data_IF_675548314692
#
_entry.id   IF_675548314692
#
_cell.length_a   1.000
_cell.length_b   1.000
_cell.length_c   1.000
_cell.angle_alpha   90.00
_cell.angle_beta   90.00
_cell.angle_gamma   90.00
#
_symmetry.space_group_name_H-M   'P 1'
#
loop_
_entity.id
_entity.type
_entity.pdbx_description
1 polymer ?
#
# COMPACT_ATOMS: atom_id res chain seq x y z
N UNK A 1 -4.89 37.71 -20.49
CA UNK A 1 -5.97 37.44 -19.35
C UNK A 1 -6.18 35.95 -19.14
N UNK A 2 -5.39 35.35 -18.11
CA UNK A 2 -5.57 34.71 -17.38
C UNK A 2 -6.58 33.43 -17.01
N UNK A 3 -6.22 32.44 -16.66
CA UNK A 3 -6.16 31.34 -16.67
C UNK A 3 -7.86 31.25 -16.46
N UNK A 4 -8.50 29.50 -16.55
CA UNK A 4 -8.95 28.88 -15.56
C UNK A 4 -8.44 27.39 -15.78
N UNK A 5 -8.06 27.09 -14.30
CA UNK A 5 -7.49 25.56 -13.88
C UNK A 5 -8.58 25.00 -13.73
N UNK A 6 -8.89 23.91 -13.81
CA UNK A 6 -9.65 22.88 -13.94
C UNK A 6 -8.95 21.97 -13.03
N UNK A 7 -9.04 22.19 -11.48
CA UNK A 7 -8.64 21.33 -10.74
C UNK A 7 -9.91 20.61 -10.15
N UNK A 8 -9.92 19.01 -10.40
CA UNK A 8 -11.00 18.22 -10.24
C UNK A 8 -10.63 17.93 -8.79
N UNK A 9 -10.91 18.41 -7.67
CA UNK A 9 -11.00 17.48 -6.64
C UNK A 9 -12.25 16.48 -6.69
N UNK A 10 -11.36 14.98 -6.37
CA UNK A 10 -11.79 14.00 -5.85
C UNK A 10 -12.12 14.17 -4.18
N UNK A 11 -13.31 14.56 -4.33
CA UNK A 11 -14.08 13.93 -3.20
C UNK A 11 -14.36 12.88 -2.65
N UNK A 12 -13.24 11.99 -2.12
CA UNK A 12 -13.99 10.77 -1.64
C UNK A 12 -14.36 10.79 -0.56
N UNK A 13 -16.06 10.82 -0.43
CA UNK A 13 -17.12 10.34 0.57
C UNK A 13 -16.12 9.23 1.87
N UNK A 14 -15.28 9.65 2.71
CA UNK A 14 -15.36 8.67 3.77
C UNK A 14 -16.50 8.50 4.51
N UNK A 15 -17.05 7.16 4.92
CA UNK A 15 -18.00 6.52 5.35
C UNK A 15 -17.27 6.69 6.44
N UNK A 16 -17.41 7.64 7.29
CA UNK A 16 -16.99 7.49 9.53
C UNK A 16 -18.23 6.97 10.00
N UNK A 17 -18.28 5.23 10.21
CA UNK A 17 -19.29 4.82 11.10
C UNK A 17 -19.16 6.09 12.73
N UNK A 18 -20.25 6.48 12.59
CA UNK A 18 -20.76 7.00 14.02
C UNK A 18 -21.00 5.75 15.00
N UNK A 19 -19.81 5.74 16.11
CA UNK A 19 -20.35 5.19 17.39
C UNK A 19 -20.14 6.46 18.40
N UNK A 20 -21.15 7.24 18.68
CA UNK A 20 -21.26 8.06 20.42
C UNK A 20 -20.64 6.86 21.53
N UNK A 21 -19.64 7.77 22.46
CA UNK A 21 -19.65 7.33 23.46
C UNK A 21 -18.96 8.13 24.34
N UNK A 22 -20.08 9.16 24.38
CA UNK A 22 -19.78 10.32 25.36
C UNK A 22 -19.38 9.65 27.08
N UNK A 23 -18.05 10.41 27.35
CA UNK A 23 -17.67 10.22 28.38
C UNK A 23 -16.36 11.48 28.48
N UNK A 24 -16.46 12.15 29.63
CA UNK A 24 -16.40 13.64 30.02
C UNK A 24 -14.82 13.59 30.15
N UNK A 25 -14.66 15.75 29.75
CA UNK A 25 -13.54 16.69 30.08
C UNK A 25 -12.50 16.29 31.15
N UNK A 26 -11.38 15.87 31.08
CA UNK A 26 -10.55 16.76 32.38
C UNK A 26 -9.35 17.37 31.56
N UNK A 27 -9.08 18.55 32.39
CA UNK A 27 -8.63 20.27 32.08
C UNK A 27 -6.84 19.69 31.47
N UNK A 28 -6.42 20.75 30.38
CA UNK A 28 -5.12 20.77 30.33
C UNK A 28 -4.63 21.77 31.15
N UNK A 29 -3.61 21.86 31.41
CA UNK A 29 -2.45 22.68 32.11
C UNK A 29 -1.39 22.59 31.04
N UNK A 30 -1.27 23.87 29.98
CA UNK A 30 -0.22 24.18 29.90
C UNK A 30 1.50 24.44 31.00
N UNK A 31 2.38 24.09 30.73
CA UNK A 31 3.57 24.56 30.70
C UNK A 31 4.62 24.44 30.14
N UNK A 32 5.29 25.52 29.92
CA UNK A 32 6.33 25.68 28.79
C UNK A 32 8.02 25.60 28.80
N UNK A 33 8.10 24.87 28.10
CA UNK A 33 10.07 24.96 28.29
C UNK A 33 11.22 25.07 29.46
N UNK A 34 11.90 24.81 29.46
CA UNK A 34 13.37 24.81 28.44
C UNK A 34 14.37 23.84 28.62
N UNK A 35 15.25 23.65 27.58
CA UNK A 35 16.04 23.28 26.90
C UNK A 35 17.29 22.25 28.11
N UNK A 36 18.02 21.66 27.62
CA UNK A 36 19.17 21.06 28.41
C UNK A 36 19.15 20.25 29.23
N UNK A 37 19.88 18.78 28.61
CA UNK A 37 21.15 18.09 29.19
C UNK A 37 21.00 16.47 28.47
N UNK A 38 21.76 16.04 27.91
CA UNK A 38 22.51 14.90 27.77
C UNK A 38 22.90 14.12 29.09
N UNK A 39 22.35 13.32 28.93
CA UNK A 39 22.54 11.75 30.23
C UNK A 39 23.90 11.93 29.51
N UNK A 40 24.80 11.52 29.85
CA UNK A 40 26.12 10.96 30.36
C UNK A 40 25.92 9.35 31.36
N UNK A 41 25.73 8.73 30.67
CA UNK A 41 26.00 7.24 30.77
C UNK A 41 27.44 7.21 31.29
N UNK A 42 27.47 6.56 32.80
CA UNK A 42 29.04 6.62 32.98
C UNK A 42 29.52 5.51 32.54
N UNK A 43 30.98 5.46 32.10
CA UNK A 43 31.46 4.35 31.51
C UNK A 43 32.91 3.86 32.90
N UNK A 44 32.65 2.84 33.49
CA UNK A 44 33.22 2.46 34.46
C UNK A 44 35.08 2.26 33.81
N UNK A 45 35.18 2.28 34.22
CA UNK A 45 37.17 2.16 33.77
C UNK A 45 37.82 0.79 34.14
N UNK A 46 37.84 -0.29 33.19
CA UNK A 46 38.86 -1.05 33.75
C UNK A 46 39.75 -2.20 32.45
N UNK A 47 40.83 -2.58 32.53
CA UNK A 47 41.83 -2.04 32.12
C UNK A 47 42.13 -2.31 30.28
N UNK A 48 42.23 -2.05 29.77
CA UNK A 48 42.84 -2.18 28.08
C UNK A 48 43.18 -3.65 27.52
N UNK A 49 42.50 -4.54 26.99
CA UNK A 49 42.68 -5.50 26.56
C UNK A 49 42.70 -4.47 24.93
N UNK A 50 44.20 -4.90 23.85
CA UNK A 50 43.82 -4.28 22.55
C UNK A 50 42.65 -5.40 21.92
N UNK A 51 41.68 -4.76 21.37
CA UNK A 51 40.62 -4.79 20.60
C UNK A 51 41.35 -4.63 19.38
N UNK A 52 41.48 -6.16 18.99
CA UNK A 52 42.10 -5.94 17.22
C UNK A 52 40.95 -4.99 16.94
N UNK A 53 40.62 -3.90 16.32
CA UNK A 53 39.65 -3.41 15.15
C UNK A 53 39.68 -4.25 13.92
N UNK A 54 39.19 -5.06 13.97
CA UNK A 54 38.13 -5.79 12.68
C UNK A 54 37.44 -4.40 12.36
N UNK A 55 38.06 -4.61 11.32
CA UNK A 55 37.24 -3.49 10.06
C UNK A 55 36.23 -4.02 9.87
N UNK A 56 34.91 -3.92 10.37
CA UNK A 56 34.25 -3.94 10.21
C UNK A 56 34.10 -3.91 8.57
N UNK A 57 34.24 -4.45 7.74
CA UNK A 57 34.57 -4.67 6.11
C UNK A 57 33.05 -4.46 5.74
N UNK A 58 32.51 -3.22 4.83
CA UNK A 58 31.89 -2.62 4.97
C UNK A 58 31.07 -3.93 4.15
N UNK A 59 30.34 -4.63 4.21
CA UNK A 59 29.26 -5.74 2.96
C UNK A 59 29.05 -4.97 2.13
N UNK A 60 29.48 -4.70 1.08
CA UNK A 60 29.13 -3.83 0.06
C UNK A 60 28.25 -4.91 -1.25
N UNK A 61 27.61 -4.19 -1.88
CA UNK A 61 26.57 -4.52 -2.71
C UNK A 61 27.52 -4.62 -3.85
N UNK A 62 27.78 -6.11 -4.57
CA UNK A 62 28.23 -6.31 -5.88
C UNK A 62 27.48 -5.43 -6.84
N UNK A 63 28.64 -5.09 -8.48
CA UNK A 63 27.55 -4.47 -9.63
C UNK A 63 26.45 -6.00 -10.17
N UNK A 64 26.87 -6.59 -9.85
CA UNK A 64 25.33 -7.88 -9.86
C UNK A 64 24.42 -7.87 -9.19
N UNK A 65 25.00 -7.38 -7.77
CA UNK A 65 23.57 -7.17 -7.04
C UNK A 65 22.69 -5.44 -7.79
N UNK A 66 23.55 -4.91 -7.65
CA UNK A 66 22.79 -3.45 -7.92
C UNK A 66 21.75 -3.66 -9.35
N UNK A 67 22.98 -3.98 -10.57
CA UNK A 67 21.91 -4.54 -11.86
C UNK A 67 20.72 -5.34 -11.36
N UNK A 68 20.90 -6.07 -10.84
CA UNK A 68 19.67 -7.21 -10.59
C UNK A 68 18.52 -6.28 -9.85
N UNK A 69 18.83 -5.25 -9.13
CA UNK A 69 17.74 -4.03 -8.45
C UNK A 69 17.11 -3.06 -9.22
N UNK A 70 18.03 -3.24 -10.32
CA UNK A 70 17.83 -2.19 -11.62
C UNK A 70 16.69 -2.95 -12.62
N UNK A 71 16.88 -3.41 -13.17
CA UNK A 71 16.24 -4.63 -13.73
C UNK A 71 15.23 -5.11 -13.22
N UNK A 72 14.90 -5.29 -11.89
CA UNK A 72 13.10 -5.46 -11.55
C UNK A 72 12.63 -4.31 -11.59
N UNK A 73 13.17 -2.62 -11.41
CA UNK A 73 12.60 -1.99 -11.09
C UNK A 73 12.40 -1.31 -12.59
N UNK A 74 12.68 -1.57 -13.59
CA UNK A 74 12.92 -1.36 -15.24
C UNK A 74 11.87 -2.30 -15.62
N UNK A 75 11.88 -3.44 -15.32
CA UNK A 75 10.35 -4.84 -15.45
C UNK A 75 9.85 -4.53 -15.26
N UNK A 76 9.18 -3.56 -13.73
CA UNK A 76 8.31 -3.33 -13.12
C UNK A 76 8.10 -1.73 -13.30
N UNK A 77 8.47 -1.61 -14.23
CA UNK A 77 8.12 0.54 -14.39
C UNK A 77 6.64 0.59 -14.12
N UNK A 78 6.36 -0.19 -15.10
CA UNK A 78 4.47 0.64 -15.40
C UNK A 78 3.58 -0.30 -14.60
N UNK A 79 3.74 -1.13 -13.74
CA UNK A 79 3.27 -1.91 -12.38
C UNK A 79 1.90 -0.99 -11.78
N UNK A 80 2.87 -0.08 -11.19
CA UNK A 80 2.04 1.22 -10.58
C UNK A 80 0.81 1.56 -10.97
N UNK A 81 1.20 2.17 -12.81
CA UNK A 81 0.34 2.53 -13.27
C UNK A 81 -1.29 1.60 -14.41
N UNK A 82 -0.49 0.38 -14.51
CA UNK A 82 -1.38 -0.71 -14.81
C UNK A 82 -2.34 -1.10 -13.56
N UNK A 83 -1.96 -1.30 -12.14
CA UNK A 83 -2.16 -1.28 -11.11
C UNK A 83 -3.69 -0.11 -10.87
N UNK A 84 -2.80 0.73 -11.18
CA UNK A 84 -3.94 1.96 -10.53
C UNK A 84 -4.85 2.37 -11.99
N UNK A 85 -4.95 1.63 -13.64
CA UNK A 85 -5.60 1.64 -14.31
C UNK A 85 -6.76 0.76 -14.05
N UNK A 86 -6.58 -0.20 -13.88
CA UNK A 86 -7.40 -1.70 -13.17
C UNK A 86 -8.22 -0.98 -12.28
N UNK A 87 -7.91 -0.28 -11.22
CA UNK A 87 -8.54 0.15 -10.05
C UNK A 87 -9.38 1.07 -10.50
N UNK A 88 -9.05 1.88 -11.28
CA UNK A 88 -9.47 3.47 -11.74
C UNK A 88 -10.88 2.77 -12.61
N UNK A 89 -10.92 1.67 -13.09
CA UNK A 89 -11.54 1.16 -14.74
C UNK A 89 -12.47 0.69 -13.65
N UNK A 90 -12.88 0.02 -12.31
CA UNK A 90 -13.54 -0.96 -12.05
C UNK A 90 -13.92 -0.33 -10.51
N UNK A 91 -13.50 0.51 -10.08
CA UNK A 91 -13.99 0.67 -8.58
C UNK A 91 -15.11 1.37 -8.94
N UNK A 92 -16.22 1.80 -9.33
CA UNK A 92 -17.12 2.62 -9.69
C UNK A 92 -18.23 1.37 -9.76
N UNK A 93 -18.31 0.27 -10.11
CA UNK A 93 -18.85 -1.05 -10.20
C UNK A 93 -18.89 -1.60 -9.08
N UNK A 94 -17.83 -1.62 -8.17
CA UNK A 94 -17.07 -1.83 -6.82
C UNK A 94 -17.63 -1.10 -5.74
N UNK A 95 -18.60 -0.39 -5.89
CA UNK A 95 -19.01 0.95 -5.10
C UNK A 95 -19.91 0.37 -4.86
N UNK A 96 -20.93 0.34 -6.46
CA UNK A 96 -22.25 -0.38 -6.72
C UNK A 96 -22.41 -1.65 -6.30
N UNK A 97 -21.75 -2.50 -6.28
CA UNK A 97 -22.20 -3.54 -5.55
C UNK A 97 -21.95 -3.25 -4.22
N UNK A 98 -21.28 -2.54 -3.88
CA UNK A 98 -21.16 -2.75 -2.05
C UNK A 98 -21.87 -2.13 -1.34
N UNK A 99 -22.67 -0.81 -1.83
CA UNK A 99 -23.78 0.08 -1.60
C UNK A 99 -25.24 -0.60 -1.78
N UNK A 100 -24.97 -1.58 -2.98
CA UNK A 100 -26.52 -2.16 -3.14
C UNK A 100 -26.79 -3.47 -2.68
N UNK A 101 -25.89 -3.96 -1.69
CA UNK A 101 -25.99 -5.17 -0.82
C UNK A 101 -25.73 -4.72 0.36
N UNK A 102 -25.56 -3.67 1.40
CA UNK A 102 -25.54 -3.05 2.36
C UNK A 102 -27.02 -3.17 3.10
N UNK A 103 -27.56 -4.24 2.82
CA UNK A 103 -29.41 -4.15 3.41
C UNK A 103 -29.43 -4.30 4.71
N UNK A 104 -29.87 -3.55 5.19
CA UNK A 104 -30.39 -3.75 6.94
C UNK A 104 -31.96 -3.73 6.66
N UNK A 105 -32.73 -4.47 7.33
CA UNK A 105 -34.33 -4.27 7.82
C UNK A 105 -34.91 -2.61 7.18
N UNK A 106 -34.30 -1.71 7.87
CA UNK A 106 -34.86 -0.31 7.90
C UNK A 106 -34.55 0.16 6.02
N UNK A 107 -33.68 -0.47 5.58
CA UNK A 107 -33.39 -0.19 3.55
C UNK A 107 -33.56 -0.98 3.21
N UNK A 108 -34.09 -1.93 3.75
CA UNK A 108 -34.55 -3.35 2.49
C UNK A 108 -35.35 -3.18 1.21
N UNK A 109 -36.17 -2.14 1.37
CA UNK A 109 -37.06 -0.83 0.50
C UNK A 109 -36.12 -0.54 -0.69
N UNK A 110 -34.71 0.56 -0.27
CA UNK A 110 -34.43 0.67 -0.92
C UNK A 110 -33.27 0.04 -2.11
N UNK A 111 -33.01 -1.00 -1.19
CA UNK A 111 -32.04 -2.04 -2.21
C UNK A 111 -32.66 -2.75 -3.18
N UNK A 112 -34.34 -3.44 -3.02
CA UNK A 112 -34.62 -4.03 -3.94
C UNK A 112 -35.74 -3.36 -4.47
N UNK A 113 -35.38 -1.49 -4.34
CA UNK A 113 -36.03 -0.99 -5.78
C UNK A 113 -35.49 -1.36 -7.04
N UNK A 114 -36.64 -1.51 -8.11
CA UNK A 114 -36.14 -2.06 -9.55
C UNK A 114 -34.77 -1.48 -9.46
N UNK A 115 -34.69 0.33 -9.55
CA UNK A 115 -33.35 0.71 -10.11
C UNK A 115 -32.46 0.67 -9.37
N UNK A 116 -32.44 0.19 -8.00
CA UNK A 116 -31.17 -0.13 -7.73
C UNK A 116 -30.69 -1.24 -7.38
N UNK A 117 -31.51 -2.20 -7.76
CA UNK A 117 -31.25 -3.99 -8.54
C UNK A 117 -30.75 -3.81 -9.84
N UNK A 118 -31.27 -2.89 -10.47
CA UNK A 118 -30.61 -2.92 -11.51
C UNK A 118 -29.31 -2.17 -11.73
N UNK A 119 -29.05 -1.47 -11.06
CA UNK A 119 -27.19 -1.15 -10.85
C UNK A 119 -26.29 -1.82 -10.52
N UNK A 120 -26.90 -2.41 -9.11
CA UNK A 120 -26.10 -3.90 -9.38
C UNK A 120 -25.82 -5.01 -9.58
N UNK A 121 -26.86 -5.19 -10.98
CA UNK A 121 -26.89 -6.25 -11.37
C UNK A 121 -26.16 -6.01 -13.01
N UNK A 122 -26.05 -4.75 -13.75
CA UNK A 122 -25.47 -3.87 -14.31
C UNK A 122 -24.00 -3.98 -13.68
N UNK A 123 -24.03 -3.91 -12.55
CA UNK A 123 -22.06 -3.75 -11.84
C UNK A 123 -21.74 -4.95 -12.30
N UNK A 124 -22.27 -6.15 -11.77
CA UNK A 124 -21.92 -7.40 -11.85
C UNK A 124 -21.93 -7.95 -13.09
N UNK A 125 -22.52 -7.54 -13.74
CA UNK A 125 -22.48 -8.22 -15.27
C UNK A 125 -20.69 -7.51 -15.98
N UNK A 126 -20.74 -5.63 -16.16
CA UNK A 126 -19.60 -5.20 -15.82
C UNK A 126 -18.10 -6.23 -15.75
N UNK A 127 -18.37 -6.44 -14.48
CA UNK A 127 -17.14 -7.31 -14.01
C UNK A 127 -17.31 -8.36 -14.56
N UNK A 128 -18.10 -9.27 -14.54
CA UNK A 128 -17.92 -10.50 -15.73
C UNK A 128 -17.45 -10.20 -16.73
N UNK A 129 -17.89 -9.34 -17.17
CA UNK A 129 -17.55 -9.37 -18.89
C UNK A 129 -16.48 -8.29 -19.26
N UNK A 130 -15.61 -8.14 -18.49
CA UNK A 130 -14.11 -7.05 -18.02
C UNK A 130 -12.83 -7.97 -18.72
N UNK A 131 -12.09 -7.52 -18.73
CA UNK A 131 -10.53 -7.49 -18.74
C UNK A 131 -9.97 -7.67 -17.56
N UNK A 132 -10.82 -7.55 -16.84
CA UNK A 132 -9.86 -7.35 -15.35
C UNK A 132 -9.11 -8.05 -14.77
N UNK A 133 -9.93 -9.82 -14.64
CA UNK A 133 -9.21 -10.86 -14.48
C UNK A 133 -7.76 -10.97 -15.39
N UNK A 134 -7.68 -10.91 -16.55
CA UNK A 134 -6.43 -10.88 -17.63
C UNK A 134 -5.49 -10.09 -17.07
N UNK A 135 -6.01 -8.40 -16.92
CA UNK A 135 -4.76 -7.62 -16.41
C UNK A 135 -4.68 -7.70 -15.14
N UNK A 136 -5.40 -8.09 -14.41
CA UNK A 136 -4.71 -8.93 -12.63
C UNK A 136 -3.28 -9.60 -13.30
N UNK A 137 -3.96 -10.71 -13.88
CA UNK A 137 -2.74 -11.71 -14.36
C UNK A 137 -1.37 -11.19 -14.94
N UNK A 138 -2.06 -10.63 -15.92
CA UNK A 138 -0.76 -9.37 -16.76
C UNK A 138 0.19 -8.83 -15.56
N UNK A 139 -0.43 -8.10 -14.70
CA UNK A 139 0.26 -8.00 -13.80
C UNK A 139 0.82 -8.44 -12.72
N UNK A 140 0.13 -9.52 -12.19
CA UNK A 140 1.21 -10.53 -11.65
C UNK A 140 2.25 -11.33 -12.19
N UNK A 141 2.17 -11.62 -13.45
CA UNK A 141 3.18 -11.93 -14.89
C UNK A 141 4.57 -11.19 -14.10
N UNK A 142 4.30 -9.40 -14.15
CA UNK A 142 6.06 -8.67 -14.00
C UNK A 142 6.55 -9.09 -13.43
N UNK A 143 5.87 -9.38 -11.56
CA UNK A 143 6.46 -9.84 -10.90
C UNK A 143 6.87 -11.75 -10.74
N UNK A 144 6.54 -12.01 -11.65
CA UNK A 144 6.71 -13.87 -11.45
C UNK A 144 7.87 -14.39 -10.70
N UNK A 145 9.12 -13.63 -11.31
CA UNK A 145 10.27 -13.98 -10.89
C UNK A 145 10.11 -14.53 -9.20
N UNK A 146 9.87 -13.44 -8.42
CA UNK A 146 9.56 -13.56 -7.17
C UNK A 146 8.41 -14.42 -6.26
N UNK A 147 7.54 -15.27 -7.45
CA UNK A 147 6.74 -15.98 -7.06
C UNK A 147 5.42 -15.48 -5.99
N UNK A 148 4.51 -14.48 -6.65
CA UNK A 148 3.51 -13.41 -5.90
C UNK A 148 2.31 -14.40 -5.50
N UNK A 149 2.61 -15.68 -5.04
CA UNK A 149 1.66 -16.80 -4.97
C UNK A 149 0.42 -15.84 -4.16
N UNK A 150 0.28 -15.16 -3.16
CA UNK A 150 -0.96 -14.37 -2.52
C UNK A 150 -1.61 -13.87 -3.62
N UNK A 151 -1.14 -12.66 -4.22
CA UNK A 151 -1.63 -12.28 -5.19
C UNK A 151 -2.49 -13.09 -6.38
N UNK A 152 -1.66 -14.16 -6.63
CA UNK A 152 -2.07 -15.02 -7.65
C UNK A 152 -3.63 -15.78 -6.91
N UNK A 153 -3.42 -16.44 -5.74
CA UNK A 153 -4.60 -17.04 -5.07
C UNK A 153 -5.75 -15.99 -4.88
N UNK A 154 -5.49 -14.12 -4.48
CA UNK A 154 -6.81 -13.79 -4.35
C UNK A 154 -7.53 -13.26 -5.85
N UNK A 155 -6.61 -13.33 -7.10
CA UNK A 155 -6.94 -13.30 -8.51
C UNK A 155 -7.89 -14.26 -8.75
N UNK A 156 -7.43 -15.89 -8.32
CA UNK A 156 -7.90 -17.04 -8.78
C UNK A 156 -9.43 -16.58 -7.72
N UNK A 157 -9.68 -16.66 -6.39
CA UNK A 157 -10.48 -15.75 -5.24
C UNK A 157 -11.69 -14.80 -6.06
N UNK A 158 -11.05 -14.31 -6.50
CA UNK A 158 -11.71 -12.79 -7.13
C UNK A 158 -12.63 -13.13 -8.47
N UNK A 159 -11.60 -14.09 -9.43
CA UNK A 159 -12.35 -14.54 -10.58
C UNK A 159 -13.74 -15.72 -10.28
N UNK A 160 -13.48 -16.47 -9.08
CA UNK A 160 -14.74 -17.14 -8.45
C UNK A 160 -15.82 -16.49 -7.94
N UNK A 161 -15.30 -15.50 -7.05
CA UNK A 161 -16.27 -14.63 -6.70
C UNK A 161 -17.24 -13.76 -7.55
N UNK A 162 -16.77 -13.05 -8.81
CA UNK A 162 -17.18 -12.57 -9.61
C UNK A 162 -18.53 -13.65 -10.81
N UNK A 163 -17.44 -15.06 -10.83
CA UNK A 163 -18.78 -15.81 -11.08
C UNK A 163 -19.63 -16.09 -10.56
N UNK A 164 -19.92 -16.68 -9.29
CA UNK A 164 -20.62 -16.51 -8.34
C UNK A 164 -21.91 -15.64 -8.03
N UNK A 165 -21.38 -14.34 -8.27
CA UNK A 165 -21.94 -12.92 -7.82
C UNK A 165 -22.75 -13.01 -8.94
N UNK A 166 -22.63 -13.69 -10.29
CA UNK A 166 -23.56 -13.35 -11.41
C UNK A 166 -24.14 -14.91 -12.10
N UNK A 167 -24.13 -15.72 -10.88
CA UNK A 167 -24.83 -16.52 -10.77
C UNK A 167 -26.33 -16.18 -10.04
N UNK A 168 -26.37 -15.37 -9.07
CA UNK A 168 -27.38 -14.97 -8.27
C UNK A 168 -27.34 -13.61 -8.36
N UNK A 169 -26.85 -12.95 -9.74
CA UNK A 169 -27.42 -11.43 -9.57
C UNK A 169 -28.58 -10.47 -9.64
N UNK A 170 -29.59 -11.47 -9.93
CA UNK A 170 -31.13 -11.24 -10.27
C UNK A 170 -31.64 -11.79 -9.01
N UNK A 171 -31.21 -12.04 -8.05
CA UNK A 171 -31.50 -12.83 -6.56
C UNK A 171 -31.78 -11.92 -5.44
N UNK A 172 -32.79 -11.63 -4.37
CA UNK A 172 -33.24 -10.26 -3.57
C UNK A 172 -33.53 -10.70 -2.28
N UNK A 173 -32.49 -11.96 -2.09
CA UNK A 173 -32.30 -12.64 -0.19
C UNK A 173 -30.60 -12.18 0.10
N UNK A 174 -31.01 -12.28 1.23
CA UNK A 174 -29.60 -12.53 1.88
C UNK A 174 -28.74 -13.32 1.34
N UNK A 175 -28.31 -14.54 1.23
CA UNK A 175 -27.32 -15.34 0.60
C UNK A 175 -26.92 -14.90 -0.50
N UNK A 176 -27.59 -14.09 -1.32
CA UNK A 176 -27.34 -13.92 -3.26
C UNK A 176 -26.63 -12.16 -2.57
N UNK A 177 -27.23 -11.25 -1.88
CA UNK A 177 -26.29 -10.33 -1.45
C UNK A 177 -25.25 -10.21 -0.39
N UNK A 178 -24.77 -11.14 0.08
CA UNK A 178 -23.26 -11.42 0.52
C UNK A 178 -22.97 -12.15 -0.40
N UNK A 179 -22.97 -12.78 -1.69
CA UNK A 179 -22.44 -13.74 -2.34
C UNK A 179 -21.72 -12.60 -3.24
N UNK A 180 -23.12 -11.60 -3.73
CA UNK A 180 -22.23 -10.20 -4.24
C UNK A 180 -21.69 -9.66 -3.99
N UNK A 181 -21.85 -9.45 -2.48
CA UNK A 181 -20.56 -8.01 -1.55
C UNK A 181 -19.08 -9.12 -1.36
N UNK A 182 -19.04 -10.57 -1.56
CA UNK A 182 -18.16 -11.12 -1.44
C UNK A 182 -16.98 -10.64 -2.75
N UNK A 183 -17.35 -10.64 -3.89
CA UNK A 183 -17.10 -10.18 -5.33
C UNK A 183 -16.53 -9.16 -5.10
N UNK A 184 -16.81 -7.81 -4.44
CA UNK A 184 -16.77 -6.81 -4.25
C UNK A 184 -15.55 -6.35 -3.18
N UNK A 185 -15.66 -7.52 -2.51
CA UNK A 185 -14.23 -7.48 -1.02
C UNK A 185 -13.63 -7.98 -1.42
N UNK A 186 -13.28 -9.01 -2.80
CA UNK A 186 -12.11 -9.67 -3.34
C UNK A 186 -11.61 -9.07 -4.28
N UNK A 187 -12.15 -8.20 -4.54
CA UNK A 187 -11.70 -7.48 -5.69
C UNK A 187 -10.83 -6.26 -4.97
N UNK A 188 -11.33 -5.58 -3.42
CA UNK A 188 -10.48 -4.66 -2.32
C UNK A 188 -9.28 -5.43 -1.82
N UNK A 189 -9.39 -6.76 -1.75
CA UNK A 189 -8.37 -7.57 -1.04
C UNK A 189 -7.54 -8.06 -2.20
N UNK A 190 -7.94 -8.09 -3.54
CA UNK A 190 -6.67 -8.24 -4.82
C UNK A 190 -5.72 -7.08 -4.90
N UNK A 191 -6.59 -5.99 -5.03
CA UNK A 191 -5.62 -4.56 -4.98
C UNK A 191 -4.70 -4.66 -4.33
N UNK A 192 -5.07 -4.84 -2.90
CA UNK A 192 -4.21 -4.95 -1.61
C UNK A 192 -3.22 -5.66 -1.56
N UNK A 193 -3.34 -7.02 -2.16
CA UNK A 193 -2.50 -8.18 -2.30
C UNK A 193 -1.36 -7.68 -3.21
N UNK A 194 -1.96 -6.60 -4.24
CA UNK A 194 -0.91 -6.39 -5.65
C UNK A 194 0.13 -5.67 -5.47
N UNK A 195 -0.52 -4.59 -4.28
CA UNK A 195 0.54 -3.80 -3.72
C UNK A 195 1.73 -4.38 -2.75
N UNK A 196 1.06 -5.30 -2.00
CA UNK A 196 2.32 -6.30 -0.92
C UNK A 196 2.81 -6.64 -1.78
N UNK A 197 2.36 -7.59 -2.86
CA UNK A 197 3.33 -8.45 -3.63
C UNK A 197 4.59 -7.38 -4.67
N UNK A 198 3.96 -6.71 -4.85
CA UNK A 198 5.29 -5.27 -5.41
C UNK A 198 6.48 -5.16 -4.36
N UNK A 199 6.15 -4.55 -3.01
CA UNK A 199 6.83 -4.55 -1.49
C UNK A 199 7.42 -5.29 -1.24
N UNK A 200 6.91 -7.15 -1.34
CA UNK A 200 7.83 -8.34 -1.07
C UNK A 200 8.61 -8.83 -2.48
N UNK A 201 8.07 -8.54 -3.62
CA UNK A 201 8.61 -8.57 -4.50
C UNK A 201 10.29 -7.88 -4.55
N UNK A 202 10.33 -6.54 -3.95
CA UNK A 202 11.97 -5.81 -4.07
C UNK A 202 11.97 -6.69 -2.88
N UNK A 203 11.75 -7.12 -1.59
CA UNK A 203 12.55 -7.87 -0.72
C UNK A 203 13.21 -8.67 -0.84
N UNK A 204 12.39 -9.50 -1.68
CA UNK A 204 12.55 -11.27 -2.39
C UNK A 204 14.03 -10.76 -3.21
N UNK A 205 14.36 -9.46 -3.87
CA UNK A 205 15.63 -9.57 -4.70
C UNK A 205 16.59 -8.80 -3.43
N UNK A 206 16.33 -8.07 -2.83
CA UNK A 206 17.29 -7.59 -2.15
C UNK A 206 17.82 -8.99 -0.89
N UNK A 207 16.84 -10.29 -0.54
CA UNK A 207 17.59 -10.31 0.13
C UNK A 207 18.58 -11.65 -0.01
N UNK A 208 18.84 -11.58 -1.45
CA UNK A 208 19.92 -12.40 -2.01
C UNK A 208 21.51 -11.43 -2.40
N UNK A 209 21.41 -10.50 -1.42
CA UNK A 209 22.15 -9.46 -1.76
C UNK A 209 23.52 -9.42 -0.79
N UNK A 210 24.52 -9.13 -0.67
CA UNK A 210 26.07 -9.58 0.01
C UNK A 210 25.73 -8.60 1.46
N UNK A 211 24.92 -7.53 1.40
CA UNK A 211 24.33 -6.35 2.58
C UNK A 211 23.73 -6.49 3.43
N UNK A 212 23.84 -6.88 4.84
CA UNK A 212 23.26 -7.85 5.57
C UNK A 212 22.38 -5.96 6.58
N UNK A 213 23.20 -4.93 6.48
CA UNK A 213 22.82 -3.88 6.79
C UNK A 213 21.63 -3.15 5.58
N UNK A 214 22.09 -3.34 4.12
CA UNK A 214 20.95 -3.04 2.93
C UNK A 214 19.59 -4.33 3.26
N UNK A 215 19.70 -5.46 3.90
CA UNK A 215 18.94 -6.31 3.45
C UNK A 215 17.91 -5.86 4.77
N UNK A 216 18.50 -5.96 5.96
CA UNK A 216 17.60 -5.19 7.31
C UNK A 216 16.75 -3.87 7.04
N UNK A 217 17.34 -2.91 6.31
CA UNK A 217 16.76 -1.87 6.04
C UNK A 217 15.72 -1.89 4.92
N UNK A 218 15.67 -3.04 4.26
CA UNK A 218 14.84 -3.26 3.12
C UNK A 218 13.50 -3.89 3.59
N UNK A 219 13.69 -4.86 4.96
CA UNK A 219 12.50 -5.77 5.27
C UNK A 219 11.77 -4.11 6.15
N UNK A 220 12.50 -3.34 6.76
CA UNK A 220 12.06 -2.27 7.64
C UNK A 220 11.32 -1.36 6.76
N UNK A 221 11.74 -1.20 5.88
CA UNK A 221 11.21 -0.35 4.75
C UNK A 221 10.01 -1.16 4.12
N UNK A 222 9.98 -2.93 4.02
CA UNK A 222 8.60 -3.31 3.60
C UNK A 222 7.34 -3.26 4.82
N UNK A 223 7.94 -3.43 6.05
CA UNK A 223 7.00 -3.12 7.55
C UNK A 223 6.33 -1.82 7.36
N UNK A 224 6.96 -0.67 7.40
CA UNK A 224 6.45 0.40 7.04
C UNK A 224 5.78 0.68 6.11
N UNK A 225 5.64 0.27 4.45
CA UNK A 225 5.35 0.41 3.68
C UNK A 225 4.27 -0.21 3.54
N UNK A 226 4.13 -1.45 3.72
CA UNK A 226 2.51 -2.19 4.43
C UNK A 226 1.71 -1.33 5.32
N UNK A 227 2.26 -0.90 6.19
CA UNK A 227 1.62 -0.44 7.18
C UNK A 227 0.80 1.03 6.57
N UNK A 228 1.73 1.86 6.09
CA UNK A 228 1.42 2.68 5.20
C UNK A 228 0.28 2.66 3.91
N UNK A 229 0.49 1.64 3.47
CA UNK A 229 -0.78 0.91 2.78
C UNK A 229 -2.27 0.67 2.97
N UNK A 230 -1.85 0.00 4.39
CA UNK A 230 -3.14 -0.40 4.93
C UNK A 230 -3.62 0.85 5.49
N UNK A 231 -3.51 2.12 6.15
CA UNK A 231 -3.67 3.29 6.28
C UNK A 231 -4.60 4.21 5.63
N UNK A 232 -3.71 4.36 4.41
CA UNK A 232 -3.95 5.02 2.70
C UNK A 232 -4.77 4.32 1.64
N UNK A 233 -4.69 2.92 1.39
CA UNK A 233 -4.72 1.87 0.22
C UNK A 233 -4.05 2.46 -0.84
N UNK A 234 -4.69 2.26 -2.00
CA UNK A 234 -4.00 2.63 -3.23
C UNK A 234 -3.08 3.81 -3.20
N UNK A 235 -3.08 4.75 -2.50
CA UNK A 235 -2.59 5.94 -2.90
C UNK A 235 -1.18 5.59 -2.45
N UNK A 236 -1.16 5.13 -0.78
CA UNK A 236 0.63 4.73 -1.13
C UNK A 236 1.12 4.22 -2.05
N UNK A 237 0.40 3.75 -3.08
CA UNK A 237 1.58 2.78 -3.62
C UNK A 237 2.29 3.90 -5.02
N UNK A 238 2.22 4.73 -5.19
CA UNK A 238 2.94 6.09 -5.66
C UNK A 238 4.05 6.32 -5.10
N UNK A 239 4.21 6.49 -4.14
CA UNK A 239 5.70 7.28 -2.63
C UNK A 239 6.35 5.53 -3.03
N UNK A 240 5.73 4.95 -2.71
CA UNK A 240 6.88 3.41 -2.33
C UNK A 240 7.25 2.98 -3.75
N UNK A 241 6.71 3.40 -4.70
CA UNK A 241 7.48 2.85 -5.89
C UNK A 241 8.43 4.11 -6.52
N UNK A 242 7.96 5.34 -6.44
CA UNK A 242 9.02 6.34 -6.23
C UNK A 242 10.04 5.95 -5.17
N UNK A 243 10.14 5.91 -4.10
CA UNK A 243 11.10 5.84 -3.05
C UNK A 243 12.22 5.11 -3.34
N UNK A 244 11.81 3.71 -3.87
CA UNK A 244 12.44 2.52 -4.44
C UNK A 244 13.46 3.30 -5.90
N UNK A 245 12.81 3.52 -6.83
CA UNK A 245 13.12 4.34 -7.99
C UNK A 245 14.49 5.23 -7.32
N UNK A 246 14.02 5.92 -7.16
CA UNK A 246 14.70 7.21 -5.92
C UNK A 246 16.35 6.60 -5.86
N UNK A 247 15.68 5.75 -4.41
CA UNK A 247 17.23 4.99 -4.32
C UNK A 247 18.02 4.35 -5.41
N UNK A 248 17.20 3.69 -6.28
CA UNK A 248 18.16 2.73 -7.10
C UNK A 248 19.26 3.41 -8.20
N UNK A 249 18.36 5.11 -8.49
CA UNK A 249 18.92 5.81 -9.31
C UNK A 249 19.59 7.20 -9.06
N UNK A 250 19.79 7.33 -7.88
CA UNK A 250 20.02 8.30 -7.15
C UNK A 250 19.28 9.45 -7.41
N UNK A 251 18.31 9.75 -7.26
CA UNK A 251 17.22 11.11 -7.74
C UNK A 251 17.12 11.46 -6.43
N UNK A 252 18.07 11.76 -6.10
CA UNK A 252 17.59 12.96 -4.69
C UNK A 252 16.63 13.86 -3.96
N UNK A 253 16.61 14.76 -5.49
CA UNK A 253 15.72 15.64 -5.14
C UNK A 253 14.00 15.49 -5.17
N UNK A 254 13.90 14.09 -5.56
CA UNK A 254 12.79 13.34 -6.02
C UNK A 254 12.31 12.55 -4.79
N UNK A 255 13.39 12.33 -3.80
CA UNK A 255 13.21 11.61 -2.32
C UNK A 255 12.66 12.57 -1.44
N UNK A 256 12.96 14.05 -1.39
CA UNK A 256 12.44 14.95 -0.63
C UNK A 256 10.93 15.05 -0.37
N UNK A 257 10.74 15.25 -1.97
CA UNK A 257 9.28 15.83 -2.45
C UNK A 257 8.01 14.34 -1.79
N UNK A 258 8.90 12.61 -2.42
CA UNK A 258 7.98 11.59 -1.86
C UNK A 258 7.70 11.42 -0.37
N UNK A 259 8.54 11.70 0.08
CA UNK A 259 8.39 12.35 1.77
C UNK A 259 7.65 12.92 2.72
N UNK A 260 7.42 13.72 1.86
CA UNK A 260 6.88 15.00 2.27
C UNK A 260 5.32 14.72 2.06
N UNK A 261 4.95 14.21 0.41
CA UNK A 261 3.84 13.76 0.19
C UNK A 261 3.27 12.29 1.11
N UNK A 262 4.10 11.44 1.73
CA UNK A 262 3.84 10.33 2.71
C UNK A 262 3.17 11.52 3.46
N UNK A 263 4.28 11.96 4.33
CA UNK A 263 3.75 12.56 5.67
C UNK A 263 2.54 13.41 5.76
N UNK A 264 2.24 14.13 4.59
CA UNK A 264 0.81 15.27 4.25
C UNK A 264 -0.51 14.05 4.13
N UNK A 265 -0.31 12.86 4.06
CA UNK A 265 -1.30 11.59 4.11
C UNK A 265 -2.01 11.48 5.67
N UNK A 266 -0.93 11.55 6.66
CA UNK A 266 -1.04 11.53 7.63
C UNK A 266 -2.31 12.14 8.25
N UNK A 267 -3.08 11.86 9.22
CA UNK A 267 -4.12 12.11 9.97
C UNK A 267 -4.04 11.96 11.30
N UNK A 268 -4.96 12.57 12.18
CA UNK A 268 -5.16 12.54 14.01
C UNK A 268 -5.38 11.11 14.03
N UNK A 269 -5.22 9.87 13.31
CA UNK A 269 -5.36 8.66 14.02
C UNK A 269 -4.53 7.76 12.92
N UNK A 270 -3.59 8.20 12.08
CA UNK A 270 -2.39 7.46 11.33
C UNK A 270 -1.07 8.39 10.97
N UNK A 271 -0.28 7.14 11.48
CA UNK A 271 1.23 8.14 11.09
C UNK A 271 2.26 6.70 10.38
N UNK A 272 1.58 6.60 9.56
CA UNK A 272 1.75 5.26 8.89
C UNK A 272 3.03 6.34 7.77
N UNK A 273 2.50 7.22 7.31
CA UNK A 273 3.20 8.37 6.50
C UNK A 273 4.50 8.64 6.98
N UNK A 274 4.84 9.10 7.94
CA UNK A 274 5.52 9.98 8.48
C UNK A 274 6.68 8.63 9.21
N UNK A 275 5.91 7.42 9.35
CA UNK A 275 6.84 5.88 9.94
C UNK A 275 7.48 5.40 8.54
N UNK A 276 6.94 5.75 6.92
CA UNK A 276 7.36 5.18 5.96
C UNK A 276 8.86 6.15 5.22
N UNK A 277 8.26 7.39 5.39
CA UNK A 277 9.03 8.54 5.48
C UNK A 277 10.39 8.33 6.44
N UNK A 278 10.58 7.71 7.42
CA UNK A 278 11.81 7.49 8.34
C UNK A 278 12.21 6.24 7.76
N UNK A 279 11.55 5.04 7.12
CA UNK A 279 11.86 4.38 6.52
C UNK A 279 13.00 4.55 5.27
N UNK A 280 12.46 5.46 4.70
CA UNK A 280 13.00 5.89 3.16
C UNK A 280 14.15 6.22 3.33
N UNK A 281 14.45 7.31 4.72
CA UNK A 281 15.83 7.81 4.89
C UNK A 281 16.40 6.52 5.65
N UNK A 282 16.27 5.60 6.14
CA UNK A 282 17.24 4.22 6.63
C UNK A 282 17.38 3.63 5.20
N UNK A 283 16.91 3.59 4.52
CA UNK A 283 17.20 2.07 3.20
C UNK A 283 17.82 3.16 2.56
N UNK A 284 17.82 4.53 1.94
CA UNK A 284 18.64 5.38 1.07
C UNK A 284 19.84 5.20 1.82
N UNK A 285 20.24 5.43 2.93
CA UNK A 285 21.67 5.83 3.79
C UNK A 285 22.23 4.29 3.83
N UNK A 286 21.52 3.24 3.69
CA UNK A 286 22.06 1.85 3.76
C UNK A 286 22.31 1.41 2.73
N UNK A 287 21.55 1.84 1.35
CA UNK A 287 21.86 1.46 -0.24
C UNK A 287 23.32 2.33 0.07
N UNK A 288 23.23 3.81 0.31
CA UNK A 288 24.55 4.28 -0.38
C UNK A 288 26.04 4.23 0.53
N UNK A 289 25.52 3.23 1.39
CA UNK A 289 26.51 3.07 2.35
C UNK A 289 27.10 1.80 1.43
N UNK A 290 26.11 0.93 1.26
CA UNK A 290 26.82 -0.70 0.49
C UNK A 290 27.03 -0.18 -0.64
N UNK A 291 26.63 0.91 -1.60
CA UNK A 291 27.33 1.18 -3.07
C UNK A 291 28.71 1.56 -3.14
N UNK A 292 29.23 2.44 -2.17
CA UNK A 292 30.29 3.11 -2.08
C UNK A 292 31.85 2.48 -0.85
#
# INVERSE_FOLDING_TARGET
MKNLLLIFTLLTLGITSCNDVTKPKKKQTSNHIPDNKLHEIGISVSPKKKENTTQIEHEKLTQENIKSLQTFLNDSQDYHDNLKTIYNSHIKYINEVMTYTQCSEAIMVFCTSDTNSQIRINAIEKLNNSNLIQNLQTLAESIKDTNPQELNNSIETLKQAINQAYLVKDNNDTNAWQTIRNAGSAFIITINNAITAYIDAFVTIVSKFDSNTFISAAHSFAIAAKTFHKEVNIVAFNPIVNALKGMAFQLDDSIKQIKQYAINLDDHNYTGGTTFANAIDLLIYAYKQAVN
#
